data_IF_688073653142
#
_entry.id   IF_688073653142
#
_cell.length_a   1.000
_cell.length_b   1.000
_cell.length_c   1.000
_cell.angle_alpha   90.00
_cell.angle_beta   90.00
_cell.angle_gamma   90.00
#
_symmetry.space_group_name_H-M   'P 1'
#
loop_
_entity.id
_entity.type
_entity.pdbx_description
1 polymer ?
#
# COMPACT_ATOMS: atom_id res chain seq x y z
N UNK A 1 5.63 9.94 10.49
CA UNK A 1 5.00 8.49 10.93
C UNK A 1 3.46 8.83 10.59
N UNK A 2 2.17 9.03 10.64
CA UNK A 2 1.14 9.39 10.80
C UNK A 2 1.13 9.27 8.76
N UNK A 3 1.69 10.29 8.60
CA UNK A 3 1.23 10.68 6.89
C UNK A 3 1.38 9.29 5.52
N UNK A 4 1.98 8.13 6.38
CA UNK A 4 2.60 7.31 5.01
C UNK A 4 2.50 6.10 5.86
N UNK A 5 1.14 5.87 6.60
CA UNK A 5 0.47 4.79 7.38
C UNK A 5 -0.31 4.24 6.52
N UNK A 6 -0.72 4.76 5.54
CA UNK A 6 -2.02 4.09 4.57
C UNK A 6 -1.79 4.92 3.45
N UNK A 7 -1.39 4.62 2.53
CA UNK A 7 -1.35 4.50 0.90
C UNK A 7 -2.24 3.79 -0.06
N UNK A 8 -3.56 4.41 -1.13
CA UNK A 8 -3.95 3.71 -2.19
C UNK A 8 -3.90 5.03 -3.04
N UNK A 9 -3.80 3.98 -4.31
CA UNK A 9 -3.85 4.71 -5.63
C UNK A 9 -3.13 3.66 -6.68
N UNK A 10 -3.24 4.75 -8.29
CA UNK A 10 -2.73 4.21 -9.11
C UNK A 10 -1.38 4.50 -8.94
N UNK A 11 -0.56 4.30 -9.48
CA UNK A 11 1.33 4.74 -9.74
C UNK A 11 1.10 6.11 -9.93
N UNK A 12 0.20 6.45 -10.78
CA UNK A 12 0.25 8.04 -11.11
C UNK A 12 0.00 8.62 -9.84
N UNK A 13 -0.72 8.53 -8.87
CA UNK A 13 -1.50 9.29 -7.98
C UNK A 13 -0.58 9.26 -6.84
N UNK A 14 -0.04 7.73 -6.84
CA UNK A 14 0.77 7.23 -5.27
C UNK A 14 1.41 8.71 -4.78
N UNK A 15 2.73 9.36 -5.93
CA UNK A 15 3.82 9.91 -5.21
C UNK A 15 3.12 11.33 -4.71
N UNK A 16 1.48 11.92 -5.49
CA UNK A 16 1.53 12.95 -4.83
C UNK A 16 0.34 12.47 -3.82
N UNK A 17 0.06 11.71 -3.30
CA UNK A 17 -0.84 11.17 -2.43
C UNK A 17 -0.12 11.29 -1.04
N UNK A 18 1.34 10.72 -1.44
CA UNK A 18 2.30 11.23 0.40
C UNK A 18 2.30 12.39 0.53
N UNK A 19 2.42 13.51 -0.28
CA UNK A 19 2.71 15.18 -0.15
C UNK A 19 1.12 15.61 0.32
N UNK A 20 0.37 15.52 -0.39
CA UNK A 20 -1.31 15.71 0.60
C UNK A 20 -1.02 15.54 1.74
N UNK A 21 -1.29 14.09 2.12
CA UNK A 21 -0.53 13.93 3.08
C UNK A 21 0.17 14.12 3.89
N UNK A 22 1.15 14.79 4.19
CA UNK A 22 2.19 15.13 4.90
C UNK A 22 1.69 16.86 5.19
N UNK A 23 1.21 17.55 4.27
CA UNK A 23 0.16 18.80 4.19
C UNK A 23 -0.63 19.21 5.17
N UNK A 24 -1.54 17.70 4.99
CA UNK A 24 -2.47 17.89 5.61
C UNK A 24 -2.32 17.59 7.28
N UNK A 25 -1.31 16.89 7.61
CA UNK A 25 -0.68 16.51 8.64
C UNK A 25 -0.14 18.23 9.90
N UNK A 26 0.53 18.48 8.78
CA UNK A 26 1.24 19.85 9.00
C UNK A 26 0.19 20.73 9.79
N UNK A 27 -0.65 20.82 9.37
CA UNK A 27 -1.84 22.11 9.79
C UNK A 27 -2.83 21.51 10.78
N UNK A 28 -2.11 20.14 11.66
CA UNK A 28 -3.18 19.72 12.76
C UNK A 28 -2.81 19.77 14.11
N UNK A 29 -3.77 19.97 14.81
CA UNK A 29 -3.25 20.22 16.66
C UNK A 29 -2.54 19.04 16.88
N UNK A 30 -2.06 19.32 17.87
CA UNK A 30 -1.47 17.94 18.62
C UNK A 30 -2.66 16.66 19.20
N UNK A 31 -3.61 17.48 19.43
CA UNK A 31 -4.93 16.24 19.66
C UNK A 31 -5.53 15.51 18.55
N UNK A 32 -5.30 16.61 17.45
CA UNK A 32 -5.74 15.80 16.03
C UNK A 32 -4.67 14.82 16.03
N UNK A 33 -3.40 15.03 15.74
CA UNK A 33 -2.61 13.55 15.21
C UNK A 33 -2.44 13.13 16.40
N UNK A 34 -2.75 13.07 17.35
CA UNK A 34 -2.73 12.00 18.69
C UNK A 34 -3.63 10.94 18.49
N UNK A 35 -5.12 11.45 17.84
CA UNK A 35 -6.33 10.67 17.59
C UNK A 35 -6.11 10.26 16.36
N UNK A 36 -5.58 10.89 15.36
CA UNK A 36 -4.74 9.85 14.11
C UNK A 36 -4.17 8.72 14.87
N UNK A 37 -3.23 8.89 15.19
CA UNK A 37 -1.86 8.04 15.56
C UNK A 37 -2.50 6.86 16.43
N UNK A 38 -3.70 7.02 17.41
CA UNK A 38 -4.08 5.99 18.28
C UNK A 38 -5.36 4.95 17.29
N UNK A 39 -6.01 6.15 16.09
CA UNK A 39 -7.05 5.68 15.52
C UNK A 39 -6.45 4.74 13.96
N UNK A 40 -5.61 5.25 13.61
CA UNK A 40 -5.42 4.75 12.23
C UNK A 40 -4.02 3.78 11.49
N UNK A 41 -3.25 4.03 12.77
CA UNK A 41 -2.24 3.34 12.85
C UNK A 41 -1.46 2.14 14.20
N UNK A 42 -2.12 2.78 15.35
CA UNK A 42 -1.16 1.75 16.83
C UNK A 42 -2.79 1.10 16.92
N UNK A 43 -3.15 -0.08 17.04
CA UNK A 43 -4.30 -1.10 17.43
C UNK A 43 -4.18 -1.62 18.49
N UNK A 44 -5.27 -1.76 18.97
CA UNK A 44 -5.23 -2.99 19.94
C UNK A 44 -4.81 -4.57 19.28
N UNK A 45 -3.90 -5.30 19.77
CA UNK A 45 -4.66 -6.89 19.63
C UNK A 45 -5.67 -7.80 19.26
N UNK A 46 -5.93 -8.23 18.19
CA UNK A 46 -6.61 -8.21 17.90
C UNK A 46 -8.36 -7.54 17.34
N UNK A 47 -7.83 -6.54 17.11
CA UNK A 47 -8.99 -5.39 16.52
C UNK A 47 -8.05 -5.62 15.22
N UNK A 48 -8.87 -5.98 13.86
CA UNK A 48 -8.92 -5.45 12.44
C UNK A 48 -9.47 -4.39 12.18
N UNK A 49 -8.88 -3.76 11.40
CA UNK A 49 -9.54 -2.67 10.58
C UNK A 49 -10.26 -2.86 9.52
N UNK A 50 -11.23 -2.16 8.94
CA UNK A 50 -12.10 -2.99 7.83
C UNK A 50 -11.11 -2.84 6.70
N UNK A 51 -11.08 -3.45 5.78
CA UNK A 51 -10.57 -3.62 4.67
C UNK A 51 -11.49 -2.72 3.53
N UNK A 52 -10.60 -1.33 3.50
CA UNK A 52 -10.90 -0.70 2.52
C UNK A 52 -10.87 -0.95 0.99
N UNK A 53 -11.45 -2.27 0.51
CA UNK A 53 -11.43 -2.61 -0.89
C UNK A 53 -12.23 -1.55 -1.22
N UNK A 54 -11.41 -0.24 -2.11
CA UNK A 54 -13.00 0.66 -2.62
C UNK A 54 -13.16 -0.29 -4.03
N UNK A 55 -14.41 -0.58 -3.94
CA UNK A 55 -15.08 -1.48 -5.20
C UNK A 55 -15.25 -0.48 -6.06
N UNK A 56 -14.56 -0.57 -7.24
CA UNK A 56 -14.43 0.73 -8.37
C UNK A 56 -14.11 -0.05 -9.21
N UNK A 57 -15.62 0.09 -10.52
CA UNK A 57 -15.44 -0.30 -11.51
C UNK A 57 -14.32 0.31 -12.93
N UNK A 58 -13.53 -0.43 -12.89
CA UNK A 58 -12.59 -0.13 -13.78
C UNK A 58 -10.94 -0.86 -14.13
N UNK A 59 -10.45 -1.15 -15.41
CA UNK A 59 -9.15 -1.59 -15.51
C UNK A 59 -8.05 -1.15 -14.97
N UNK A 60 -8.38 -0.32 -13.97
CA UNK A 60 -6.72 0.28 -13.41
C UNK A 60 -6.36 -0.60 -12.29
N UNK A 61 -5.07 -1.08 -12.27
CA UNK A 61 -4.71 -1.48 -10.83
C UNK A 61 -4.63 -0.48 -9.92
N UNK A 62 -5.15 -0.99 -8.93
CA UNK A 62 -4.94 -0.13 -7.63
C UNK A 62 -4.12 -0.95 -6.86
N UNK A 63 -2.95 -0.05 -5.89
CA UNK A 63 -2.56 -0.45 -5.11
C UNK A 63 -2.88 0.25 -4.15
N UNK A 64 -2.54 -0.53 -2.79
CA UNK A 64 -3.11 -0.66 -1.23
C UNK A 64 -2.01 -0.85 -0.17
N UNK A 65 -1.39 0.16 0.24
CA UNK A 65 -0.50 -0.64 1.86
C UNK A 65 -0.80 -0.19 2.99
N UNK A 66 -0.47 -0.77 3.72
CA UNK A 66 -0.79 -0.05 4.83
C UNK A 66 0.07 -0.49 5.98
N UNK A 67 0.69 0.23 7.03
CA UNK A 67 1.13 -0.18 8.10
C UNK A 67 0.51 -0.23 9.37
N UNK A 68 0.81 -0.91 10.12
CA UNK A 68 0.11 -0.80 11.33
C UNK A 68 0.89 -1.06 12.81
N UNK A 69 0.66 -1.19 14.17
CA UNK A 69 1.38 -1.49 15.20
C UNK A 69 0.68 -2.12 16.38
N UNK A 70 0.48 -3.44 16.15
CA UNK A 70 -0.44 -3.72 17.15
C UNK A 70 0.41 -3.77 18.65
N UNK A 71 -0.35 -3.85 19.58
CA UNK A 71 0.39 -3.65 20.75
C UNK A 71 -0.88 -4.64 22.01
N UNK A 72 -0.25 -4.81 23.22
CA UNK A 72 -1.48 -5.92 24.20
C UNK A 72 -2.40 -4.53 24.72
N UNK A 73 -3.68 -4.76 24.88
CA UNK A 73 -5.20 -4.13 25.33
C UNK A 73 -4.64 -2.95 26.45
N UNK A 74 -3.28 -3.39 27.62
CA UNK A 74 -2.29 -2.95 28.70
C UNK A 74 -1.82 -2.15 28.18
N UNK A 75 -0.75 -1.90 27.13
CA UNK A 75 -0.25 -1.18 26.50
C UNK A 75 -0.76 -0.15 25.95
N UNK A 76 -1.95 -0.33 24.95
CA UNK A 76 -2.65 0.12 24.28
C UNK A 76 -3.20 1.34 25.17
N UNK A 77 -4.08 0.81 26.25
CA UNK A 77 -4.49 1.97 27.20
C UNK A 77 -3.47 2.57 28.02
N UNK A 78 -2.30 1.99 28.47
CA UNK A 78 -1.34 3.49 29.10
C UNK A 78 -0.87 4.16 28.27
N UNK A 79 -0.75 3.65 26.63
CA UNK A 79 0.12 4.89 25.88
C UNK A 79 -1.26 5.67 25.43
N UNK A 80 -2.37 5.52 25.31
CA UNK A 80 -3.66 6.51 25.10
C UNK A 80 -3.43 7.19 26.40
N UNK A 81 -3.42 7.05 27.60
CA UNK A 81 -3.44 7.66 28.38
C UNK A 81 -2.29 8.40 28.67
N UNK A 82 -1.31 8.07 28.07
CA UNK A 82 0.47 9.06 28.23
C UNK A 82 0.09 10.33 27.03
N UNK A 83 -0.37 9.76 26.04
CA UNK A 83 -1.10 10.70 24.78
C UNK A 83 -1.45 11.57 25.36
N UNK A 84 -2.62 11.94 26.40
CA UNK A 84 -3.64 12.24 26.54
C UNK A 84 -2.81 13.25 27.68
N UNK A 85 -1.77 12.42 28.53
CA UNK A 85 -1.46 13.48 29.24
C UNK A 85 -0.77 14.58 28.49
N UNK A 86 0.27 14.46 27.89
CA UNK A 86 0.62 15.20 26.57
C UNK A 86 0.16 16.44 26.19
N UNK A 87 -1.08 15.96 25.72
CA UNK A 87 -1.91 16.90 24.99
C UNK A 87 -2.98 18.06 26.47
N UNK A 88 -3.18 17.14 27.44
CA UNK A 88 -3.16 18.16 28.80
C UNK A 88 -2.22 19.45 29.11
N UNK A 89 -0.77 18.77 29.43
CA UNK A 89 0.11 19.13 30.11
C UNK A 89 0.24 20.53 28.54
N UNK A 90 0.26 20.60 27.26
CA UNK A 90 0.40 21.33 26.25
C UNK A 90 -0.46 22.62 26.59
N UNK A 91 -1.89 22.35 26.91
CA UNK A 91 -2.97 23.30 26.95
C UNK A 91 -2.93 23.83 27.91
N UNK A 92 -2.32 23.32 29.65
CA UNK A 92 -2.18 23.38 30.26
C UNK A 92 -1.04 24.97 30.03
N UNK A 93 -0.18 24.55 29.70
CA UNK A 93 0.81 25.42 29.45
C UNK A 93 0.73 26.58 28.65
N UNK A 94 -0.53 26.36 27.61
CA UNK A 94 -0.70 27.44 26.40
C UNK A 94 -1.59 28.21 26.94
N UNK A 95 -2.25 27.92 27.91
CA UNK A 95 -3.63 28.71 28.10
C UNK A 95 -3.98 29.09 30.06
N UNK A 96 -3.27 28.01 30.41
CA UNK A 96 -3.76 27.94 31.67
C UNK A 96 -2.41 28.41 33.19
N UNK A 97 -1.17 28.58 32.17
CA UNK A 97 -0.11 28.70 33.20
C UNK A 97 0.37 29.88 33.68
N UNK A 98 -0.73 31.05 32.85
CA UNK A 98 -0.30 32.32 33.57
C UNK A 98 -1.75 32.32 34.92
N UNK A 99 -2.56 31.80 34.73
CA UNK A 99 -3.56 31.79 35.88
C UNK A 99 -3.23 31.00 37.06
N UNK A 100 -2.41 29.46 36.89
CA UNK A 100 -1.88 28.40 37.66
C UNK A 100 -0.76 29.34 38.42
N UNK A 101 0.31 30.52 38.00
CA UNK A 101 1.50 30.88 38.75
C UNK A 101 1.36 32.53 38.67
N UNK A 102 1.27 33.08 39.89
CA UNK A 102 2.07 33.97 40.30
C UNK A 102 3.03 34.95 39.56
N UNK A 103 3.03 34.99 38.51
CA UNK A 103 4.34 35.59 37.91
C UNK A 103 4.80 37.19 38.59
N UNK A 104 3.86 37.76 39.14
CA UNK A 104 4.26 39.10 39.59
C UNK A 104 4.91 39.25 41.20
N UNK A 105 5.33 37.97 41.77
CA UNK A 105 6.02 37.60 43.04
C UNK A 105 7.47 36.91 43.06
N UNK A 106 8.60 37.14 43.32
CA UNK A 106 9.62 36.15 43.35
C UNK A 106 9.59 34.88 43.61
N UNK A 107 8.63 34.55 44.45
CA UNK A 107 8.38 33.36 44.89
C UNK A 107 7.62 32.99 43.80
N UNK A 108 6.68 33.05 43.25
CA UNK A 108 5.66 32.77 42.42
C UNK A 108 6.16 32.24 41.06
N UNK A 109 7.13 33.31 40.48
CA UNK A 109 8.51 33.13 39.33
C UNK A 109 9.33 32.00 39.87
N UNK A 110 10.02 31.97 40.83
CA UNK A 110 10.54 30.86 41.34
C UNK A 110 9.88 28.83 41.67
N UNK A 111 7.99 29.02 41.89
CA UNK A 111 7.44 28.39 41.84
C UNK A 111 7.12 27.88 40.07
N UNK A 112 7.03 28.81 38.94
CA UNK A 112 6.59 28.70 37.95
C UNK A 112 7.85 28.52 37.04
N UNK A 113 9.09 28.42 37.70
CA UNK A 113 10.21 27.95 36.64
C UNK A 113 10.38 26.20 37.11
N UNK A 114 10.39 26.06 38.24
CA UNK A 114 10.04 24.65 38.81
C UNK A 114 8.88 23.40 37.95
N UNK A 115 7.81 24.16 37.93
CA UNK A 115 6.62 23.87 37.07
C UNK A 115 7.35 23.58 35.56
N UNK A 116 7.74 24.68 35.02
CA UNK A 116 8.20 24.30 33.96
C UNK A 116 9.26 23.31 33.72
N UNK A 117 10.04 23.31 34.77
CA UNK A 117 11.10 21.96 34.85
C UNK A 117 10.61 20.63 34.23
N UNK A 118 9.67 20.46 35.60
CA UNK A 118 9.16 18.99 35.22
C UNK A 118 8.41 19.17 34.27
N UNK A 119 7.20 20.12 33.64
CA UNK A 119 6.70 19.91 32.31
C UNK A 119 7.36 19.33 31.37
N UNK A 120 9.23 20.61 31.08
CA UNK A 120 9.93 19.79 30.59
C UNK A 120 10.08 18.53 30.14
N UNK A 121 10.73 17.90 31.33
CA UNK A 121 11.07 16.51 31.56
C UNK A 121 10.21 15.68 31.24
N UNK A 122 9.09 15.80 31.46
CA UNK A 122 7.38 15.12 31.11
C UNK A 122 7.37 15.30 29.50
N UNK A 123 7.88 16.41 28.98
CA UNK A 123 7.54 16.51 27.32
C UNK A 123 8.70 15.01 26.90
N UNK A 124 9.89 15.80 27.32
CA UNK A 124 11.27 14.70 26.56
C UNK A 124 10.80 13.51 26.68
N UNK A 125 10.50 12.82 27.87
CA UNK A 125 9.93 11.19 28.18
C UNK A 125 8.91 10.77 26.84
N UNK A 126 8.02 11.63 26.79
CA UNK A 126 6.71 11.16 25.85
C UNK A 126 7.57 11.41 24.36
N UNK A 127 8.69 12.13 24.24
CA UNK A 127 9.15 12.53 22.86
C UNK A 127 9.83 11.25 22.66
N UNK A 128 10.49 10.94 23.45
CA UNK A 128 11.92 9.32 24.01
C UNK A 128 10.73 8.68 23.26
N UNK A 129 9.71 8.18 23.75
CA UNK A 129 8.94 7.38 23.64
C UNK A 129 8.25 7.30 22.06
N UNK A 130 7.86 8.52 21.61
CA UNK A 130 7.55 8.57 20.10
C UNK A 130 8.39 8.59 19.27
N UNK A 131 9.62 8.98 19.75
CA UNK A 131 10.75 8.83 18.94
C UNK A 131 11.26 7.24 18.24
N UNK A 132 10.93 6.38 19.63
CA UNK A 132 11.03 4.81 19.45
C UNK A 132 10.03 4.40 18.65
N UNK A 133 8.90 4.70 18.60
CA UNK A 133 7.79 4.25 18.01
C UNK A 133 8.00 5.02 16.42
N UNK A 134 8.65 6.17 16.11
CA UNK A 134 9.12 6.88 14.68
C UNK A 134 10.44 5.50 14.11
N UNK A 135 10.96 5.32 14.92
CA UNK A 135 11.94 4.35 14.66
C UNK A 135 11.80 2.86 14.37
N UNK A 136 10.91 2.48 14.96
CA UNK A 136 10.02 1.09 14.73
C UNK A 136 9.66 1.01 13.37
N UNK A 137 9.13 2.50 13.09
CA UNK A 137 8.25 2.44 11.40
C UNK A 137 9.02 2.84 10.58
N UNK A 138 9.70 3.49 10.69
CA UNK A 138 10.98 3.68 9.49
C UNK A 138 11.83 2.29 9.35
N UNK A 139 12.38 1.39 10.45
CA UNK A 139 12.76 -0.31 10.04
C UNK A 139 11.92 -1.18 8.95
N UNK A 140 10.72 -0.49 10.04
CA UNK A 140 9.28 -1.51 9.30
C UNK A 140 9.38 -1.34 7.92
N UNK A 141 9.19 0.03 7.16
CA UNK A 141 9.23 0.61 5.99
C UNK A 141 10.50 0.12 5.18
N UNK A 142 11.36 0.28 5.80
CA UNK A 142 12.87 -0.65 4.91
C UNK A 142 12.49 -1.82 4.85
N UNK A 143 12.23 -2.45 5.73
CA UNK A 143 12.22 -4.08 5.48
C UNK A 143 10.57 -4.47 4.83
N UNK A 144 9.26 -3.31 4.28
CA UNK A 144 8.58 -3.72 3.53
C UNK A 144 9.16 -2.98 2.45
N UNK A 145 10.18 -2.42 1.89
CA UNK A 145 10.51 -1.54 0.10
C UNK A 145 11.68 -2.63 0.04
N UNK A 146 12.04 -3.72 1.10
CA UNK A 146 13.01 -4.43 0.34
C UNK A 146 12.47 -5.85 -0.05
N UNK A 147 11.31 -6.27 0.73
CA UNK A 147 10.14 -7.13 0.03
C UNK A 147 9.69 -6.67 -1.04
N UNK A 148 8.94 -5.25 -1.59
CA UNK A 148 8.58 -4.80 -2.70
C UNK A 148 9.90 -5.02 -3.92
N UNK A 149 10.92 -4.82 -3.62
CA UNK A 149 11.67 -4.79 -4.55
C UNK A 149 12.22 -6.05 -4.82
N UNK A 150 12.06 -7.18 -4.03
CA UNK A 150 12.39 -8.64 -4.24
C UNK A 150 11.68 -9.04 -5.66
N UNK A 151 12.63 -9.79 -6.14
CA UNK A 151 11.76 -10.81 -7.61
C UNK A 151 10.87 -11.49 -7.26
N UNK A 152 10.59 -11.99 -6.11
CA UNK A 152 9.67 -12.78 -5.82
C UNK A 152 8.21 -11.82 -5.70
N UNK A 153 8.65 -10.83 -4.93
CA UNK A 153 7.32 -10.01 -4.59
C UNK A 153 6.61 -9.33 -6.68
N UNK A 154 7.76 -9.02 -7.36
CA UNK A 154 7.67 -8.71 -8.94
C UNK A 154 6.84 -9.96 -9.54
N UNK A 155 7.66 -10.98 -9.19
CA UNK A 155 6.90 -12.16 -9.72
C UNK A 155 5.41 -12.16 -9.69
N UNK A 156 5.21 -11.92 -8.01
CA UNK A 156 3.81 -12.38 -7.94
C UNK A 156 2.83 -11.10 -8.46
N UNK A 157 3.46 -9.87 -8.36
CA UNK A 157 2.08 -8.70 -8.59
C UNK A 157 2.54 -8.64 -10.37
N UNK A 158 3.62 -8.44 -11.09
CA UNK A 158 3.65 -8.42 -12.34
C UNK A 158 3.07 -9.57 -13.32
N UNK A 159 3.89 -11.05 -12.80
CA UNK A 159 3.37 -12.09 -13.21
C UNK A 159 2.50 -13.01 -13.06
N UNK A 160 2.07 -12.54 -11.27
CA UNK A 160 0.69 -13.73 -11.02
C UNK A 160 1.23 -15.00 -10.91
N UNK A 161 2.72 -15.13 -10.48
CA UNK A 161 3.28 -16.17 -9.71
C UNK A 161 3.68 -15.96 -8.60
N UNK A 162 2.72 -16.96 -7.59
CA UNK A 162 3.04 -16.90 -6.25
C UNK A 162 4.25 -17.22 -5.47
N UNK A 163 4.88 -17.26 -4.18
CA UNK A 163 5.77 -17.82 -3.88
C UNK A 163 6.23 -18.90 -3.76
N UNK A 164 4.73 -20.08 -4.62
CA UNK A 164 4.79 -20.98 -4.35
C UNK A 164 5.05 -21.89 -5.49
N UNK A 165 5.10 -20.82 -7.06
CA UNK A 165 5.31 -21.30 -8.12
C UNK A 165 4.10 -21.45 -8.03
N UNK A 166 2.74 -21.23 -7.87
CA UNK A 166 1.39 -21.11 -8.58
C UNK A 166 1.33 -20.13 -9.15
N UNK A 167 0.31 -20.20 -10.87
CA UNK A 167 -0.09 -19.19 -11.53
C UNK A 167 -1.35 -18.65 -11.00
N UNK A 168 -1.52 -17.35 -10.93
CA UNK A 168 -2.61 -16.68 -10.97
C UNK A 168 -2.96 -16.33 -12.77
N UNK A 169 -3.83 -17.00 -13.39
CA UNK A 169 -3.68 -16.98 -14.60
C UNK A 169 -4.58 -15.57 -15.17
N UNK A 170 -5.45 -15.48 -14.30
CA UNK A 170 -6.65 -14.52 -15.03
C UNK A 170 -5.74 -12.76 -14.78
N UNK A 171 -5.18 -12.60 -13.69
CA UNK A 171 -3.76 -11.63 -13.98
C UNK A 171 -2.58 -11.83 -14.45
N UNK A 172 -2.03 -13.08 -14.74
CA UNK A 172 -0.94 -13.20 -15.43
C UNK A 172 -0.33 -12.73 -16.27
N UNK A 173 0.73 -12.06 -15.86
CA UNK A 173 1.25 -10.88 -16.53
C UNK A 173 1.60 -11.30 -18.85
N UNK A 174 1.75 -12.42 -18.90
CA UNK A 174 1.68 -13.49 -19.93
C UNK A 174 0.57 -13.45 -20.72
N UNK A 175 -0.86 -13.66 -19.96
CA UNK A 175 -2.19 -13.72 -20.19
C UNK A 175 -2.41 -11.83 -20.95
N UNK A 176 -2.09 -10.82 -19.84
CA UNK A 176 -1.84 -9.79 -20.06
C UNK A 176 -1.36 -9.01 -21.62
N UNK A 177 -0.22 -9.85 -21.80
CA UNK A 177 0.21 -9.95 -22.97
C UNK A 177 0.13 -10.19 -24.23
N UNK A 178 -0.92 -11.31 -23.80
CA UNK A 178 -1.62 -11.95 -24.99
C UNK A 178 -2.89 -11.02 -25.18
N UNK A 179 -3.35 -10.56 -23.85
CA UNK A 179 -4.71 -9.78 -24.25
C UNK A 179 -4.14 -8.15 -25.12
N UNK A 180 -2.94 -7.64 -24.73
CA UNK A 180 -2.85 -6.20 -25.69
C UNK A 180 -2.16 -6.74 -26.96
N UNK A 181 -2.18 -8.19 -27.20
CA UNK A 181 -1.46 -8.38 -28.55
C UNK A 181 -2.77 -8.57 -29.21
N UNK A 182 -3.86 -9.05 -28.74
CA UNK A 182 -5.41 -9.48 -29.24
C UNK A 182 -5.86 -8.61 -29.52
N UNK A 183 -5.53 -7.24 -28.57
CA UNK A 183 -6.70 -5.50 -29.39
C UNK A 183 -5.64 -5.19 -30.33
N UNK A 184 -4.49 -4.63 -30.16
CA UNK A 184 -3.56 -4.49 -31.42
C UNK A 184 -3.62 -5.16 -32.89
N UNK A 185 -3.62 -6.76 -32.97
CA UNK A 185 -3.63 -7.45 -33.86
C UNK A 185 -5.06 -7.97 -34.66
N UNK A 186 -5.79 -7.56 -33.59
CA UNK A 186 -7.26 -8.27 -34.09
C UNK A 186 -8.32 -8.11 -35.23
N UNK A 187 -8.15 -9.11 -36.28
CA UNK A 187 -8.76 -9.16 -37.62
C UNK A 187 -10.17 -10.10 -37.53
N UNK A 188 -10.93 -9.41 -37.66
CA UNK A 188 -12.90 -10.14 -37.36
C UNK A 188 -12.55 -10.80 -36.47
N UNK A 189 -12.06 -10.16 -34.65
CA UNK A 189 -12.45 -11.09 -33.38
C UNK A 189 -11.45 -12.11 -33.42
N UNK A 190 -10.46 -12.66 -34.63
CA UNK A 190 -9.27 -13.47 -34.11
C UNK A 190 -7.92 -13.39 -34.37
N UNK A 191 -7.14 -13.59 -33.60
CA UNK A 191 -5.40 -13.22 -33.73
C UNK A 191 -4.79 -14.19 -34.30
N UNK A 192 -4.12 -14.56 -35.35
CA UNK A 192 -2.72 -15.67 -35.20
C UNK A 192 -2.24 -16.06 -34.09
N UNK A 193 -1.94 -16.97 -33.54
CA UNK A 193 -1.01 -17.10 -31.96
C UNK A 193 0.57 -17.00 -32.59
N UNK A 194 0.60 -16.97 -33.73
CA UNK A 194 2.23 -16.66 -34.43
C UNK A 194 2.09 -15.33 -34.87
N UNK A 195 1.18 -14.67 -35.15
CA UNK A 195 1.34 -13.11 -35.24
C UNK A 195 1.62 -12.19 -33.73
N UNK A 196 0.74 -12.74 -32.69
CA UNK A 196 0.69 -13.03 -31.05
C UNK A 196 2.35 -13.09 -30.88
N UNK A 197 2.40 -14.16 -30.96
CA UNK A 197 3.68 -14.36 -30.59
C UNK A 197 5.01 -13.82 -30.51
N UNK A 198 4.99 -13.70 -31.34
CA UNK A 198 6.33 -12.38 -32.29
C UNK A 198 6.23 -10.85 -31.29
N UNK A 199 4.35 -10.05 -31.43
CA UNK A 199 4.37 -8.94 -31.25
C UNK A 199 4.62 -8.83 -29.10
N UNK A 200 4.72 -10.15 -28.99
CA UNK A 200 4.77 -10.14 -27.83
C UNK A 200 6.27 -9.97 -27.24
N UNK A 201 6.38 -11.10 -28.03
CA UNK A 201 8.22 -11.04 -27.96
C UNK A 201 8.95 -9.32 -28.34
N UNK A 202 8.86 -8.73 -29.40
CA UNK A 202 8.91 -7.29 -29.64
C UNK A 202 8.51 -6.31 -28.45
N UNK A 203 7.23 -6.33 -27.72
CA UNK A 203 7.14 -5.33 -27.05
C UNK A 203 6.72 -5.45 -25.81
N UNK A 204 7.08 -6.71 -25.26
CA UNK A 204 6.99 -7.57 -23.60
C UNK A 204 8.02 -8.92 -23.72
N UNK A 205 9.18 -8.58 -23.78
CA UNK A 205 10.05 -9.36 -24.09
C UNK A 205 10.56 -10.26 -22.89
N UNK A 206 10.46 -10.36 -21.69
CA UNK A 206 10.11 -10.94 -20.44
C UNK A 206 9.11 -11.72 -20.36
N UNK A 207 7.77 -11.55 -20.75
CA UNK A 207 6.77 -12.45 -21.08
C UNK A 207 6.99 -13.60 -21.83
N UNK A 208 7.30 -14.97 -21.45
CA UNK A 208 7.87 -15.96 -22.14
C UNK A 208 7.10 -17.44 -21.72
N UNK A 209 6.72 -18.62 -22.57
CA UNK A 209 6.24 -19.49 -21.70
C UNK A 209 6.68 -20.47 -21.16
N UNK A 210 8.58 -20.15 -20.80
CA UNK A 210 8.98 -21.19 -20.04
C UNK A 210 8.90 -20.41 -18.55
N UNK A 211 8.85 -18.77 -18.49
CA UNK A 211 8.55 -18.42 -16.85
C UNK A 211 7.49 -19.18 -15.98
N UNK A 212 6.49 -19.83 -16.91
CA UNK A 212 5.16 -19.89 -16.95
C UNK A 212 4.82 -21.37 -16.96
N UNK A 213 6.10 -21.92 -16.69
CA UNK A 213 5.98 -23.76 -16.85
C UNK A 213 5.68 -24.24 -18.28
N UNK A 214 5.50 -23.31 -19.04
CA UNK A 214 4.97 -23.60 -20.28
C UNK A 214 5.78 -24.05 -21.25
N UNK A 215 5.75 -24.87 -22.37
CA UNK A 215 7.32 -25.35 -23.05
C UNK A 215 6.65 -24.23 -24.11
N UNK A 216 5.67 -23.77 -24.82
CA UNK A 216 5.07 -23.39 -26.22
C UNK A 216 4.18 -22.11 -25.78
N UNK A 217 4.08 -21.68 -26.53
CA UNK A 217 2.58 -20.65 -26.64
C UNK A 217 1.14 -20.98 -26.24
N UNK A 218 0.93 -22.26 -26.91
CA UNK A 218 -0.27 -23.30 -27.40
C UNK A 218 -0.25 -23.36 -26.29
N UNK A 219 0.14 -23.75 -25.33
CA UNK A 219 0.36 -24.64 -23.63
C UNK A 219 -0.53 -23.68 -22.63
N UNK A 220 0.51 -22.00 -23.17
CA UNK A 220 -0.14 -20.80 -22.33
C UNK A 220 -1.98 -20.90 -22.84
N UNK A 221 -2.41 -20.96 -23.43
CA UNK A 221 -3.82 -20.51 -23.92
C UNK A 221 -4.16 -21.63 -23.79
N UNK A 222 -4.08 -23.14 -23.42
CA UNK A 222 -4.61 -24.28 -22.95
C UNK A 222 -4.68 -24.24 -21.28
N UNK A 223 -3.39 -23.91 -20.43
CA UNK A 223 -3.32 -23.78 -19.20
C UNK A 223 -3.94 -22.55 -18.38
N UNK A 224 -4.27 -21.56 -18.86
CA UNK A 224 -4.98 -19.91 -18.66
C UNK A 224 -6.19 -19.97 -18.62
N UNK A 225 -6.82 -20.80 -19.94
CA UNK A 225 -7.81 -20.99 -19.92
C UNK A 225 -8.94 -20.04 -20.18
N UNK A 226 -8.02 -18.41 -20.63
CA UNK A 226 -8.71 -17.17 -20.57
C UNK A 226 -8.85 -17.19 -22.12
N UNK A 227 -8.30 -17.90 -23.19
CA UNK A 227 -8.83 -17.66 -24.09
C UNK A 227 -9.02 -19.29 -25.01
N UNK A 228 -9.85 -18.42 -26.18
CA UNK A 228 -10.58 -19.86 -26.65
C UNK A 228 -9.11 -19.59 -28.25
N UNK A 229 -9.01 -20.92 -28.48
CA UNK A 229 -8.09 -21.32 -29.52
C UNK A 229 -8.69 -22.24 -30.70
N UNK A 230 -8.57 -21.85 -32.21
CA UNK A 230 -9.18 -22.84 -33.01
C UNK A 230 -7.85 -22.98 -34.36
N UNK A 231 -8.21 -24.24 -35.05
CA UNK A 231 -7.18 -24.11 -36.25
C UNK A 231 -8.40 -23.47 -37.47
N UNK A 232 -7.79 -22.78 -38.27
CA UNK A 232 -8.45 -22.47 -40.05
C UNK A 232 -7.76 -21.51 -40.48
N UNK A 233 -8.33 -21.40 -41.84
CA UNK A 233 -7.45 -20.28 -42.61
C UNK A 233 -8.36 -19.40 -42.46
N UNK A 234 -7.55 -18.27 -42.46
CA UNK A 234 -8.06 -16.93 -42.09
C UNK A 234 -7.28 -15.76 -43.18
N UNK A 235 -8.59 -15.11 -43.96
CA UNK A 235 -7.42 -14.51 -44.85
C UNK A 235 -5.99 -15.07 -45.74
N UNK A 236 -6.25 -16.70 -45.94
CA UNK A 236 -5.32 -17.01 -46.87
C UNK A 236 -4.18 -17.77 -45.90
N UNK A 237 -4.19 -17.53 -44.69
CA UNK A 237 -3.01 -18.13 -43.83
C UNK A 237 -4.19 -18.85 -42.75
N UNK A 238 -3.36 -20.10 -42.84
CA UNK A 238 -4.11 -21.53 -41.97
C UNK A 238 -2.78 -21.56 -40.82
N UNK A 239 -4.05 -21.38 -39.72
CA UNK A 239 -2.57 -21.54 -38.60
C UNK A 239 -3.83 -21.64 -37.34
N UNK A 240 -3.17 -21.58 -36.06
CA UNK A 240 -3.97 -21.80 -34.84
C UNK A 240 -4.36 -19.92 -34.43
N UNK A 241 -5.48 -19.72 -34.60
CA UNK A 241 -6.05 -18.71 -34.27
C UNK A 241 -6.83 -18.20 -32.76
N UNK A 242 -6.59 -17.26 -31.76
CA UNK A 242 -7.41 -17.73 -30.67
C UNK A 242 -8.11 -16.00 -30.71
N UNK A 243 -9.13 -16.26 -29.71
CA UNK A 243 -9.45 -14.82 -29.23
C UNK A 243 -10.50 -14.99 -27.35
N UNK A 244 -10.10 -13.81 -26.72
CA UNK A 244 -10.57 -13.54 -25.81
C UNK A 244 -12.05 -14.48 -25.21
N UNK A 245 -11.66 -15.00 -24.26
CA UNK A 245 -13.40 -15.53 -23.70
C UNK A 245 -14.04 -14.43 -23.24
N UNK A 246 -15.15 -14.40 -24.05
CA UNK A 246 -16.34 -13.69 -23.19
C UNK A 246 -16.62 -14.04 -21.80
N UNK A 247 -15.97 -13.76 -20.63
CA UNK A 247 -16.73 -14.37 -19.45
C UNK A 247 -18.16 -13.48 -19.64
N UNK A 248 -19.08 -14.42 -20.16
CA UNK A 248 -20.49 -14.27 -19.90
C UNK A 248 -20.77 -14.87 -18.54
N UNK A 249 -20.84 -13.97 -17.67
CA UNK A 249 -21.53 -14.31 -16.26
C UNK A 249 -23.12 -14.28 -16.61
N UNK A 250 -23.12 -15.90 -16.78
CA UNK A 250 -24.28 -16.02 -16.64
C UNK A 250 -24.52 -16.10 -14.93
#
# INVERSE_FOLDING_TARGET
MIAVQKLSGTPETLPHAIDARKAEASDKTLGTLVGRLMGDYIMKEGDELPGDTPNHPGDSIQFGFRMQLNLPAESYEALKADLRELVTLRNTLVHHFIELHDLWTVDGCLHAQDALTRSYAEIDRHFEQLGTFAGHMDAAREAAAEVMQSPQFLDMVVNGIGPNGQIHWPVAGIVGALRKAFWELSIDGWVSLDAAARWVSEHQPEQTPKKYGCSRWRQVIHESGQFELRRFTHKGQFGAWFRERSNATD
#
